data_IF_383224839542
#
_entry.id   IF_383224839542
#
_cell.length_a   1.000
_cell.length_b   1.000
_cell.length_c   1.000
_cell.angle_alpha   90.00
_cell.angle_beta   90.00
_cell.angle_gamma   90.00
#
_symmetry.space_group_name_H-M   'P 1'
#
loop_
_entity.id
_entity.type
_entity.pdbx_description
1 polymer ?
#
# COMPACT_ATOMS: atom_id res chain seq x y z
N UNK A 1 0.41 6.17 18.03
CA UNK A 1 -0.39 7.46 18.00
C UNK A 1 0.24 8.23 17.28
N UNK A 2 1.83 7.97 17.66
CA UNK A 2 2.75 9.02 16.43
C UNK A 2 2.48 8.91 15.48
N UNK A 3 2.39 7.57 14.74
CA UNK A 3 2.22 7.19 13.64
C UNK A 3 1.13 7.47 12.84
N UNK A 4 0.13 6.95 13.51
CA UNK A 4 -1.25 7.34 13.15
C UNK A 4 -1.57 9.06 12.44
N UNK A 5 -1.07 9.87 12.99
CA UNK A 5 -1.18 11.47 13.00
C UNK A 5 -0.17 11.57 11.94
N UNK A 6 0.96 10.97 11.88
CA UNK A 6 1.96 11.16 10.09
C UNK A 6 0.88 10.71 9.23
N UNK A 7 0.42 9.73 8.89
CA UNK A 7 -0.36 9.23 7.76
C UNK A 7 -1.50 9.30 7.61
N UNK A 8 -2.28 10.31 8.85
CA UNK A 8 -3.81 10.94 8.51
C UNK A 8 -3.50 12.45 7.70
N UNK A 9 -2.33 13.10 8.42
CA UNK A 9 -1.56 14.39 7.94
C UNK A 9 -1.20 14.45 6.20
N UNK A 10 -0.75 13.40 5.81
CA UNK A 10 -0.18 13.61 4.95
C UNK A 10 -0.85 12.54 3.91
N UNK A 11 -2.20 12.81 3.51
CA UNK A 11 -3.41 12.56 2.26
C UNK A 11 -2.67 11.80 1.81
N UNK A 12 -2.16 10.58 2.66
CA UNK A 12 -1.40 8.78 1.69
C UNK A 12 -2.84 8.25 1.43
N UNK A 13 -3.60 7.99 2.37
CA UNK A 13 -5.09 7.40 1.39
C UNK A 13 -5.62 7.73 0.29
N UNK A 14 -6.03 9.22 0.15
CA UNK A 14 -6.68 9.49 -0.79
C UNK A 14 -6.28 9.57 -2.16
N UNK A 15 -4.75 9.41 -2.71
CA UNK A 15 -4.25 8.59 -3.75
C UNK A 15 -4.98 7.56 -4.01
N UNK A 16 -4.83 6.66 -3.27
CA UNK A 16 -4.78 4.84 -3.28
C UNK A 16 -6.59 4.94 -3.71
N UNK A 17 -7.49 5.66 -2.99
CA UNK A 17 -8.89 5.55 -2.79
C UNK A 17 -9.37 6.07 -4.14
N UNK A 18 -8.56 7.26 -4.79
CA UNK A 18 -9.39 7.85 -6.07
C UNK A 18 -8.82 6.86 -7.03
N UNK A 19 -7.83 6.11 -6.73
CA UNK A 19 -7.55 5.60 -8.05
C UNK A 19 -8.00 4.21 -8.06
N UNK A 20 -8.18 3.50 -6.76
CA UNK A 20 -9.13 2.35 -6.83
C UNK A 20 -10.81 2.78 -7.15
N UNK A 21 -10.86 4.03 -7.16
CA UNK A 21 -12.49 4.35 -7.86
C UNK A 21 -12.19 4.23 -9.33
N UNK A 22 -11.16 4.94 -9.87
CA UNK A 22 -10.95 5.01 -11.02
C UNK A 22 -11.08 3.25 -11.52
N UNK A 23 -10.40 2.44 -11.05
CA UNK A 23 -11.02 1.19 -11.56
C UNK A 23 -12.07 0.06 -11.37
N UNK A 24 -12.31 0.88 -10.25
CA UNK A 24 -13.94 0.50 -10.12
C UNK A 24 -14.77 0.72 -10.81
N UNK A 25 -14.69 1.72 -11.06
CA UNK A 25 -15.72 2.45 -12.67
C UNK A 25 -17.28 2.34 -12.28
N UNK A 26 -17.89 2.35 -13.05
CA UNK A 26 -19.73 1.97 -12.72
C UNK A 26 -20.07 0.29 -12.91
N UNK A 27 -18.77 -0.35 -12.75
CA UNK A 27 -19.29 -1.90 -12.86
C UNK A 27 -19.55 -2.61 -11.66
N UNK A 28 -20.98 -3.37 -11.25
CA UNK A 28 -21.65 -3.47 -10.23
C UNK A 28 -21.50 -5.15 -10.19
N UNK A 29 -20.47 -5.22 -9.31
CA UNK A 29 -20.18 -6.37 -8.70
C UNK A 29 -19.25 -6.27 -7.34
N UNK A 30 -19.15 -7.18 -6.82
CA UNK A 30 -18.48 -7.09 -5.37
C UNK A 30 -16.85 -7.40 -5.43
N UNK A 31 -16.21 -6.26 -4.93
CA UNK A 31 -14.85 -6.18 -5.09
C UNK A 31 -13.80 -6.52 -3.84
N UNK A 32 -13.24 -7.58 -4.60
CA UNK A 32 -12.33 -8.44 -3.35
C UNK A 32 -11.11 -7.53 -3.33
N UNK A 33 -10.54 -7.00 -2.61
CA UNK A 33 -9.44 -6.29 -2.20
C UNK A 33 -8.66 -6.52 -1.17
N UNK A 34 -7.28 -6.72 -1.54
CA UNK A 34 -6.49 -6.71 -0.30
C UNK A 34 -5.44 -6.26 -0.20
N UNK A 35 -5.56 -5.77 1.19
CA UNK A 35 -4.21 -4.52 1.53
C UNK A 35 -2.55 -5.21 2.19
N UNK A 36 -2.09 -4.70 1.59
CA UNK A 36 -0.70 -5.84 2.35
C UNK A 36 0.07 -5.00 2.99
N UNK A 37 0.39 -5.12 4.00
CA UNK A 37 0.86 -4.38 5.28
C UNK A 37 -0.16 -3.35 5.63
N UNK A 38 -0.90 -3.70 6.30
CA UNK A 38 -2.13 -3.07 6.64
C UNK A 38 -1.90 -2.54 7.90
N UNK A 39 -1.44 -2.65 8.85
CA UNK A 39 -0.88 -2.31 9.79
C UNK A 39 -2.16 -1.88 10.78
N UNK A 40 -2.31 -0.59 11.04
CA UNK A 40 -3.75 -0.50 12.06
C UNK A 40 -5.18 -0.34 11.14
N UNK A 41 -5.50 -0.70 9.85
CA UNK A 41 -6.17 -1.17 9.22
C UNK A 41 -6.62 0.48 8.61
N UNK A 42 -5.74 1.82 8.79
CA UNK A 42 -6.40 2.55 7.87
C UNK A 42 -6.43 3.12 6.85
N UNK A 43 -5.68 2.22 5.89
CA UNK A 43 -6.13 2.48 4.62
C UNK A 43 -7.11 1.65 4.29
N UNK A 44 -7.55 0.34 4.80
CA UNK A 44 -8.76 -0.48 4.59
C UNK A 44 -9.94 0.26 4.85
N UNK A 45 -9.95 0.92 5.97
CA UNK A 45 -11.11 1.45 6.60
C UNK A 45 -11.42 2.63 5.78
N UNK A 46 -10.67 3.47 5.05
CA UNK A 46 -10.77 4.68 4.46
C UNK A 46 -10.84 4.05 3.23
N UNK A 47 -10.89 2.80 2.35
CA UNK A 47 -11.25 2.38 1.22
C UNK A 47 -12.75 1.83 1.42
N UNK A 48 -12.84 1.03 2.30
CA UNK A 48 -14.29 0.82 3.05
C UNK A 48 -15.30 1.84 2.78
N UNK A 49 -14.56 2.55 3.60
CA UNK A 49 -15.85 4.65 3.83
C UNK A 49 -16.21 4.88 2.63
N UNK A 50 -15.01 5.05 1.97
CA UNK A 50 -15.40 5.17 0.54
C UNK A 50 -16.20 4.85 -0.92
N UNK A 51 -16.09 3.62 -0.52
CA UNK A 51 -16.69 2.61 -1.93
C UNK A 51 -18.25 2.68 -1.67
N UNK A 52 -18.71 2.32 0.30
CA UNK A 52 -19.90 2.35 0.76
C UNK A 52 -20.24 3.80 0.48
N UNK A 53 -20.00 5.45 0.20
CA UNK A 53 -20.35 6.37 0.00
C UNK A 53 -20.80 6.44 -1.77
N UNK A 54 -19.71 6.06 -2.66
CA UNK A 54 -20.19 5.28 -3.68
C UNK A 54 -21.04 4.28 -4.26
N UNK A 55 -21.51 3.50 -3.62
CA UNK A 55 -22.32 2.45 -3.42
C UNK A 55 -22.16 1.03 -3.96
N UNK A 56 -20.47 1.25 -3.80
CA UNK A 56 -19.73 0.14 -4.20
C UNK A 56 -19.24 -0.87 -3.48
N UNK A 57 -19.72 -2.14 -4.10
CA UNK A 57 -19.89 -3.18 -2.65
C UNK A 57 -18.46 -3.89 -3.01
N UNK A 58 -17.80 -4.40 -1.84
CA UNK A 58 -16.61 -4.56 -1.34
C UNK A 58 -16.26 -5.93 -0.23
N UNK A 59 -15.12 -6.23 -0.28
CA UNK A 59 -14.62 -7.30 1.08
C UNK A 59 -13.27 -6.75 0.77
N UNK A 60 -12.51 -6.38 2.02
CA UNK A 60 -11.31 -5.72 2.19
C UNK A 60 -10.58 -7.05 3.11
N UNK A 61 -9.66 -7.59 2.61
CA UNK A 61 -8.69 -7.87 3.55
C UNK A 61 -7.32 -7.68 3.65
N UNK A 62 -7.46 -6.88 5.17
CA UNK A 62 -5.75 -6.31 5.47
C UNK A 62 -4.91 -7.60 5.89
N UNK A 63 -3.91 -7.42 5.07
CA UNK A 63 -2.71 -8.96 5.92
C UNK A 63 -1.77 -7.73 6.62
N UNK A 64 -1.12 -8.23 7.36
CA UNK A 64 -0.24 -7.58 8.13
C UNK A 64 1.05 -8.82 8.91
N UNK A 65 2.07 -8.73 9.36
CA UNK A 65 2.95 -9.85 10.03
C UNK A 65 2.65 -9.74 11.97
N UNK A 66 2.48 -8.42 11.82
CA UNK A 66 2.39 -8.15 13.78
C UNK A 66 0.84 -8.20 14.56
N UNK A 67 0.62 -9.26 14.94
CA UNK A 67 -0.45 -9.61 15.71
C UNK A 67 -0.94 -8.59 16.41
N UNK A 68 -0.55 -7.69 17.46
CA UNK A 68 -0.54 -7.35 17.82
C UNK A 68 -1.53 -5.63 17.35
N UNK A 69 -1.16 -5.66 16.45
CA UNK A 69 -1.07 -4.85 15.37
C UNK A 69 -2.44 -4.48 14.22
N UNK A 70 -2.84 -6.51 14.30
CA UNK A 70 -3.87 -6.57 13.75
C UNK A 70 -5.21 -6.54 14.49
N UNK A 71 -5.00 -7.22 16.27
CA UNK A 71 -5.95 -7.18 17.14
C UNK A 71 -6.37 -6.06 17.51
N UNK A 72 -5.04 -4.45 16.90
CA UNK A 72 -5.73 -3.09 16.89
C UNK A 72 -6.94 -2.42 16.00
N UNK A 73 -6.29 -3.19 14.38
CA UNK A 73 -7.11 -3.29 13.57
C UNK A 73 -8.44 -3.63 13.19
N UNK A 74 -8.52 -4.56 14.12
CA UNK A 74 -9.52 -5.11 14.48
C UNK A 74 -10.89 -4.64 14.88
N UNK A 75 -10.17 -3.98 15.92
CA UNK A 75 -11.00 -3.29 17.37
C UNK A 75 -11.93 -1.78 16.65
N UNK A 76 -10.78 -1.65 15.64
CA UNK A 76 -11.46 -0.16 15.07
C UNK A 76 -11.96 -0.73 14.10
N UNK A 77 -12.02 -1.25 13.29
CA UNK A 77 -12.59 -1.66 11.96
C UNK A 77 -13.70 -2.48 12.40
N UNK A 78 -14.27 -2.67 13.78
CA UNK A 78 -15.43 -3.85 14.36
C UNK A 78 -16.73 -3.81 13.57
N UNK A 79 -16.97 -2.02 13.21
CA UNK A 79 -18.13 -1.52 12.99
C UNK A 79 -18.21 -1.95 11.23
N UNK A 80 -17.70 -2.82 10.48
CA UNK A 80 -17.41 -2.64 9.22
C UNK A 80 -17.15 -4.37 8.62
N UNK A 81 -18.00 -4.69 8.45
CA UNK A 81 -18.59 -6.13 8.36
C UNK A 81 -17.40 -6.46 7.06
N UNK A 82 -17.51 -5.98 6.34
CA UNK A 82 -16.76 -6.12 4.61
C UNK A 82 -15.19 -6.37 5.04
N UNK A 83 -14.90 -5.78 6.23
CA UNK A 83 -12.73 -5.51 6.87
C UNK A 83 -12.82 -7.18 7.34
N UNK A 84 -12.07 -7.96 6.75
CA UNK A 84 -11.11 -8.77 7.83
C UNK A 84 -9.75 -8.92 7.90
N UNK A 85 -8.99 -9.50 8.87
CA UNK A 85 -7.44 -9.17 8.73
C UNK A 85 -7.01 -10.98 8.70
N UNK A 86 -6.00 -10.74 8.45
CA UNK A 86 -4.51 -12.19 8.18
C UNK A 86 -3.38 -11.58 9.05
N UNK A 87 -3.29 -12.69 9.51
CA UNK A 87 -1.72 -12.60 10.08
C UNK A 87 -0.86 -13.28 9.01
N UNK A 88 0.19 -13.13 8.63
CA UNK A 88 1.04 -13.54 7.50
C UNK A 88 2.41 -12.80 7.30
N UNK A 89 3.67 -13.35 7.37
CA UNK A 89 4.47 -12.71 6.90
C UNK A 89 4.87 -12.74 5.14
N UNK A 90 4.55 -11.18 4.76
CA UNK A 90 4.61 -11.54 3.54
C UNK A 90 6.13 -11.09 2.95
N UNK A 91 7.25 -11.45 3.89
CA UNK A 91 8.04 -11.13 3.29
C UNK A 91 8.80 -12.34 3.16
N UNK A 92 7.89 -13.69 3.44
CA UNK A 92 8.30 -14.97 3.06
C UNK A 92 8.43 -15.22 2.11
N UNK A 93 9.34 -15.97 1.27
CA UNK A 93 9.28 -16.40 -0.08
C UNK A 93 8.52 -17.09 -0.57
N UNK A 94 7.96 -17.51 0.11
CA UNK A 94 6.79 -19.31 0.02
C UNK A 94 4.91 -17.90 0.04
N UNK A 95 5.12 -17.23 -0.10
CA UNK A 95 3.61 -16.64 1.06
C UNK A 95 3.05 -15.82 -0.63
N UNK A 96 2.17 -16.40 -0.71
CA UNK A 96 1.35 -16.24 -2.16
C UNK A 96 -0.03 -15.29 -1.37
N UNK A 97 -0.78 -14.77 -2.13
CA UNK A 97 -2.00 -14.32 -1.77
C UNK A 97 -3.21 -14.59 -2.40
N UNK A 98 -4.49 -15.02 -1.74
CA UNK A 98 -5.07 -15.34 -2.52
C UNK A 98 -6.01 -14.83 -3.52
N UNK A 99 -6.95 -15.29 -4.45
CA UNK A 99 -7.39 -14.72 -6.12
C UNK A 99 -8.11 -13.37 -5.28
N UNK A 100 -7.43 -11.88 -5.98
CA UNK A 100 -8.21 -10.73 -5.49
C UNK A 100 -8.39 -10.20 -6.92
N UNK A 101 -9.34 -8.89 -7.06
CA UNK A 101 -9.51 -7.88 -8.22
C UNK A 101 -8.50 -6.81 -7.77
N UNK A 102 -8.36 -6.76 -6.48
CA UNK A 102 -7.49 -5.15 -6.87
C UNK A 102 -6.25 -5.49 -5.46
N UNK A 103 -5.11 -5.48 -5.66
CA UNK A 103 -4.14 -5.45 -4.73
C UNK A 103 -3.62 -4.56 -4.10
N UNK A 104 -3.86 -3.41 -2.87
CA UNK A 104 -3.08 -2.22 -2.66
C UNK A 104 -2.24 -2.38 -1.87
N UNK A 105 -1.20 -1.38 -1.34
CA UNK A 105 -0.15 -1.23 -0.68
C UNK A 105 0.05 0.24 -0.30
N UNK A 106 0.31 0.77 1.06
CA UNK A 106 1.06 2.03 1.76
C UNK A 106 1.62 2.01 2.55
N UNK A 107 2.82 2.10 2.11
CA UNK A 107 4.13 2.77 2.88
C UNK A 107 4.76 1.22 3.81
N UNK A 108 4.67 0.35 2.61
CA UNK A 108 5.17 -1.23 3.29
C UNK A 108 6.31 -1.43 2.33
N UNK A 109 6.37 -1.36 1.22
CA UNK A 109 7.13 -2.00 -0.22
C UNK A 109 8.41 -1.66 0.09
N UNK A 110 8.77 -0.94 0.48
CA UNK A 110 10.27 -0.26 1.32
C UNK A 110 10.80 -1.70 1.99
N UNK A 111 9.92 -2.47 2.79
CA UNK A 111 10.61 -3.64 3.73
C UNK A 111 11.11 -4.63 2.50
N UNK A 112 10.64 -4.68 1.12
CA UNK A 112 11.83 -5.45 0.64
C UNK A 112 12.92 -4.89 -0.54
N UNK A 113 13.77 -5.67 -0.53
CA UNK A 113 14.86 -5.66 -1.50
C UNK A 113 14.09 -5.82 -3.02
N UNK A 114 15.00 -5.11 -3.77
CA UNK A 114 13.97 -5.00 -5.39
C UNK A 114 13.92 -6.90 -5.67
N UNK A 115 15.18 -7.32 -5.62
CA UNK A 115 14.97 -8.51 -6.44
C UNK A 115 13.48 -9.91 -5.84
N UNK A 116 13.68 -9.26 -4.36
CA UNK A 116 12.32 -9.87 -3.65
C UNK A 116 11.26 -9.45 -3.96
N UNK A 117 10.96 -8.18 -4.11
CA UNK A 117 9.91 -7.66 -4.52
C UNK A 117 9.57 -8.22 -6.10
N UNK A 118 10.62 -8.07 -6.72
CA UNK A 118 10.04 -8.62 -8.41
C UNK A 118 9.65 -10.15 -8.15
N UNK A 119 10.88 -11.38 -7.36
CA UNK A 119 9.90 -12.61 -7.27
C UNK A 119 8.78 -12.04 -6.49
N UNK A 120 8.27 -12.12 -5.57
CA UNK A 120 7.15 -11.29 -4.82
C UNK A 120 6.38 -10.78 -5.97
N UNK A 121 6.10 -10.10 -6.60
CA UNK A 121 5.45 -9.44 -7.51
C UNK A 121 5.32 -10.82 -9.04
N UNK A 122 6.05 -11.43 -9.34
CA UNK A 122 5.94 -12.63 -10.52
C UNK A 122 4.65 -13.20 -10.19
N UNK A 123 5.31 -13.79 -8.68
CA UNK A 123 4.40 -15.54 -7.87
C UNK A 123 2.90 -15.07 -7.60
N UNK A 124 2.81 -13.59 -7.63
CA UNK A 124 1.58 -12.93 -7.01
C UNK A 124 0.58 -12.06 -7.95
N UNK A 125 1.04 -12.01 -8.94
CA UNK A 125 0.70 -11.17 -9.61
C UNK A 125 -0.82 -12.25 -10.61
N UNK A 126 -0.23 -12.99 -10.90
CA UNK A 126 -1.14 -13.91 -11.53
C UNK A 126 -2.64 -14.26 -10.79
N UNK A 127 -2.56 -14.33 -9.35
CA UNK A 127 -3.47 -13.90 -8.34
C UNK A 127 -4.69 -12.62 -8.26
N UNK A 128 -4.26 -11.48 -9.20
CA UNK A 128 -4.62 -9.94 -9.28
C UNK A 128 -5.30 -9.97 -10.88
N UNK A 129 -6.51 -10.10 -10.45
CA UNK A 129 -7.56 -10.12 -12.12
C UNK A 129 -7.59 -8.39 -12.13
N UNK A 130 -7.51 -7.32 -11.84
CA UNK A 130 -7.86 -6.20 -12.77
C UNK A 130 -6.60 -4.96 -11.80
N UNK A 131 -6.27 -4.79 -10.88
CA UNK A 131 -4.86 -3.74 -10.85
C UNK A 131 -4.38 -4.10 -9.19
N UNK A 132 -2.86 -3.26 -9.36
CA UNK A 132 -1.89 -3.04 -8.54
C UNK A 132 -1.96 -1.73 -7.91
N UNK A 133 -2.55 -1.15 -7.25
CA UNK A 133 -1.94 -0.07 -6.26
C UNK A 133 -1.13 0.52 -5.31
N UNK A 134 -0.08 0.60 -5.71
CA UNK A 134 0.54 0.74 -4.44
C UNK A 134 1.37 2.38 -4.05
N UNK A 135 1.11 2.98 -3.19
CA UNK A 135 1.33 4.46 -3.01
C UNK A 135 2.56 4.11 -1.66
N UNK A 136 3.78 4.61 -1.97
CA UNK A 136 5.10 4.40 -1.47
C UNK A 136 5.69 5.91 -1.32
N UNK A 137 6.48 5.74 -0.22
CA UNK A 137 7.60 6.75 -0.76
C UNK A 137 8.70 7.10 -1.50
N UNK A 138 9.16 7.61 -2.13
CA UNK A 138 10.17 8.07 -3.03
C UNK A 138 11.42 8.19 -2.55
N UNK A 139 12.04 7.34 -2.98
CA UNK A 139 13.89 7.55 -2.32
C UNK A 139 14.28 8.95 -2.98
N UNK A 140 14.31 10.11 -1.97
CA UNK A 140 14.90 11.18 -2.53
C UNK A 140 15.57 11.56 -1.55
N UNK A 141 16.98 12.48 -1.81
CA UNK A 141 17.68 13.32 -1.03
C UNK A 141 17.14 14.75 -0.51
N UNK A 142 16.38 15.40 -1.40
CA UNK A 142 15.86 16.40 -0.46
C UNK A 142 14.94 16.12 0.50
N UNK A 143 13.91 14.80 -0.08
CA UNK A 143 12.90 14.74 1.16
C UNK A 143 14.04 14.31 2.28
N UNK A 144 14.85 13.67 2.32
CA UNK A 144 15.53 13.16 3.74
C UNK A 144 16.18 14.37 4.62
N UNK A 145 16.30 15.67 3.33
CA UNK A 145 16.83 16.69 4.01
C UNK A 145 15.94 17.15 4.67
N UNK A 146 14.80 17.67 4.03
CA UNK A 146 13.70 17.76 4.70
C UNK A 146 13.42 17.33 6.05
N UNK A 147 13.00 15.92 6.15
CA UNK A 147 12.53 15.38 7.01
C UNK A 147 13.59 15.53 8.23
N UNK A 148 15.19 15.56 8.18
CA UNK A 148 16.13 15.74 8.97
C UNK A 148 15.31 16.62 9.44
N UNK A 149 15.43 17.82 8.99
CA UNK A 149 15.20 19.39 9.32
C UNK A 149 14.12 19.63 10.35
N UNK A 150 13.13 19.05 9.78
CA UNK A 150 11.68 19.03 9.99
C UNK A 150 11.16 18.07 11.51
N UNK A 151 11.75 17.03 11.84
CA UNK A 151 11.75 16.42 12.84
C UNK A 151 12.52 16.80 13.73
N UNK A 152 13.32 17.75 13.82
CA UNK A 152 14.58 18.68 14.39
C UNK A 152 13.59 19.57 15.24
N UNK A 153 12.38 20.04 14.63
CA UNK A 153 11.28 20.75 14.80
C UNK A 153 10.30 20.48 15.92
N UNK A 154 10.00 18.95 15.26
CA UNK A 154 8.89 18.46 15.75
C UNK A 154 8.73 17.54 16.86
N UNK A 155 7.90 17.57 17.97
CA UNK A 155 8.00 16.55 19.25
C UNK A 155 8.00 15.12 18.95
N UNK A 156 8.72 14.81 17.79
CA UNK A 156 8.63 13.13 17.38
C UNK A 156 9.73 12.49 18.13
N UNK A 157 9.28 11.49 18.61
CA UNK A 157 10.47 10.46 19.37
C UNK A 157 11.49 9.85 18.21
N UNK A 158 12.22 9.71 19.16
CA UNK A 158 13.59 9.30 18.70
C UNK A 158 13.85 8.13 17.39
N UNK A 159 12.85 6.61 18.05
CA UNK A 159 12.53 5.75 17.03
C UNK A 159 11.78 5.94 15.99
N UNK A 160 10.80 6.60 16.13
CA UNK A 160 9.96 7.40 14.75
C UNK A 160 10.68 7.89 13.95
N UNK A 161 11.73 9.19 14.41
CA UNK A 161 12.97 9.90 13.30
C UNK A 161 13.67 8.68 12.93
N UNK A 162 14.14 7.44 13.46
CA UNK A 162 14.71 6.69 12.76
C UNK A 162 14.29 6.04 11.80
N UNK A 163 13.33 5.54 11.57
CA UNK A 163 12.15 4.42 11.48
C UNK A 163 11.85 5.35 10.48
N UNK A 164 11.88 6.88 10.61
CA UNK A 164 11.40 7.47 9.12
C UNK A 164 12.55 7.72 8.32
N UNK A 165 13.62 7.97 8.60
CA UNK A 165 14.46 8.37 8.08
C UNK A 165 14.62 6.57 7.12
N UNK A 166 14.90 5.81 7.84
CA UNK A 166 15.05 4.32 7.30
C UNK A 166 14.74 3.93 6.21
N UNK A 167 12.66 4.52 6.50
CA UNK A 167 11.89 4.19 5.24
C UNK A 167 12.04 5.14 4.01
N UNK A 168 12.65 6.19 4.57
CA UNK A 168 13.49 6.79 2.99
C UNK A 168 14.37 6.19 2.33
N UNK A 169 15.63 5.79 3.36
CA UNK A 169 16.23 5.30 2.51
C UNK A 169 16.25 4.26 2.02
N UNK A 170 15.13 3.34 2.31
CA UNK A 170 15.25 1.80 1.69
C UNK A 170 13.72 1.91 0.92
N UNK A 171 13.34 3.22 0.76
CA UNK A 171 12.48 3.42 -0.72
C UNK A 171 12.87 3.18 -1.88
N UNK A 172 12.12 2.96 -3.03
CA UNK A 172 12.88 2.82 -4.41
C UNK A 172 12.71 4.21 -4.66
N UNK A 173 13.86 4.67 -5.88
CA UNK A 173 13.79 5.44 -6.83
C UNK A 173 12.73 5.05 -7.80
N UNK A 174 12.13 6.65 -8.97
CA UNK A 174 11.61 6.13 -9.78
C UNK A 174 12.52 4.64 -10.84
N UNK A 175 13.72 5.16 -11.59
CA UNK A 175 14.28 4.58 -12.03
C UNK A 175 14.45 3.24 -11.39
N UNK A 176 14.38 2.46 -9.98
CA UNK A 176 14.79 1.20 -9.75
C UNK A 176 12.68 0.88 -9.61
N UNK A 177 12.26 1.38 -9.63
CA UNK A 177 10.48 1.14 -10.10
C UNK A 177 10.10 0.35 -10.95
N UNK A 178 10.91 1.08 -12.21
CA UNK A 178 10.77 0.76 -13.75
C UNK A 178 11.65 -0.51 -14.05
N UNK A 179 12.98 -0.29 -13.64
CA UNK A 179 13.52 -1.78 -13.73
C UNK A 179 12.80 -3.06 -13.06
N UNK A 180 12.23 -2.34 -11.46
CA UNK A 180 11.75 -3.68 -11.02
C UNK A 180 10.50 -4.25 -12.13
N UNK A 181 9.73 -3.25 -12.67
CA UNK A 181 8.14 -3.28 -13.21
C UNK A 181 8.65 -4.28 -14.29
N UNK A 182 9.56 -4.10 -14.61
CA UNK A 182 10.17 -4.43 -16.24
C UNK A 182 10.98 -6.15 -15.71
N UNK A 183 11.52 -6.59 -14.80
CA UNK A 183 11.54 -7.49 -14.29
C UNK A 183 10.63 -8.42 -14.29
N UNK A 184 9.42 -7.99 -13.30
CA UNK A 184 8.81 -8.50 -13.04
C UNK A 184 7.89 -8.76 -13.78
N UNK A 185 8.22 -8.28 -15.66
CA UNK A 185 6.82 -8.95 -16.89
C UNK A 185 5.88 -7.62 -16.57
N UNK A 186 5.61 -6.29 -16.16
CA UNK A 186 4.52 -6.31 -15.94
C UNK A 186 4.88 -4.98 -16.79
N UNK A 187 3.94 -4.88 -18.08
CA UNK A 187 3.98 -4.01 -19.30
C UNK A 187 3.34 -2.97 -19.10
N UNK A 188 1.52 -2.95 -18.46
CA UNK A 188 1.15 -1.77 -18.53
C UNK A 188 0.31 -1.26 -16.62
N UNK A 189 1.37 0.19 -17.11
CA UNK A 189 1.51 0.67 -15.54
C UNK A 189 1.72 2.04 -15.78
N UNK A 190 1.20 2.88 -14.63
CA UNK A 190 0.81 4.04 -14.59
C UNK A 190 1.62 4.26 -13.55
N UNK A 191 2.90 5.12 -13.40
CA UNK A 191 3.99 5.95 -12.56
C UNK A 191 3.75 6.98 -11.87
N UNK A 192 3.28 7.39 -10.80
CA UNK A 192 3.12 9.05 -10.97
C UNK A 192 3.76 9.58 -9.11
N UNK A 193 4.29 10.31 -9.68
CA UNK A 193 4.83 11.40 -8.07
C UNK A 193 3.59 12.37 -7.62
N UNK A 194 3.31 11.84 -6.80
CA UNK A 194 2.29 12.74 -5.62
C UNK A 194 2.82 12.85 -4.48
N UNK A 195 2.18 14.32 -4.08
CA UNK A 195 2.45 15.37 -3.05
C UNK A 195 3.00 14.46 -1.70
N UNK A 196 3.80 15.26 -1.16
CA UNK A 196 4.97 14.84 -0.20
C UNK A 196 6.30 13.43 -0.52
N UNK A 197 6.31 13.38 -1.71
CA UNK A 197 7.94 13.03 -1.85
C UNK A 197 7.06 11.22 -1.93
N UNK A 198 6.13 11.10 -2.61
CA UNK A 198 5.56 9.73 -2.98
C UNK A 198 5.35 9.25 -4.79
N UNK A 199 5.20 8.20 -4.47
CA UNK A 199 5.22 7.54 -5.67
C UNK A 199 3.29 6.76 -5.53
N UNK A 200 2.65 6.95 -6.56
CA UNK A 200 1.75 6.22 -6.66
C UNK A 200 1.68 5.53 -7.92
N UNK A 201 1.90 4.35 -7.71
CA UNK A 201 1.84 2.72 -8.94
C UNK A 201 0.44 2.23 -8.92
N UNK A 202 0.28 2.23 -10.38
CA UNK A 202 -1.43 1.29 -10.61
C UNK A 202 -0.93 0.52 -11.94
N UNK A 203 -0.58 -0.85 -11.66
CA UNK A 203 -0.31 -1.60 -12.68
C UNK A 203 -1.97 -2.30 -12.79
N UNK A 204 -1.65 -2.55 -14.17
CA UNK A 204 -3.12 -3.71 -14.83
C UNK A 204 -2.23 -5.05 -15.00
N UNK A 205 -2.90 -6.22 -14.70
CA UNK A 205 -2.38 -7.44 -15.19
C UNK A 205 -2.65 -7.40 -16.27
N UNK A 206 -2.03 -7.96 -17.25
CA UNK A 206 -2.51 -8.34 -18.79
C UNK A 206 -4.14 -9.20 -18.56
N UNK A 207 -4.41 -9.00 -19.31
CA UNK A 207 -6.13 -9.49 -20.01
C UNK A 207 -6.08 -11.15 -20.02
N UNK A 208 -6.17 -11.77 -19.25
CA UNK A 208 -5.93 -13.18 -20.09
C UNK A 208 -6.75 -13.43 -21.39
N UNK A 209 -6.91 -12.96 -22.49
CA UNK A 209 -7.79 -13.32 -23.80
C UNK A 209 -8.51 -14.42 -23.73
#
# INVERSE_FOLDING_TARGET
QSLEWVNRWFGNHRSVVKAILRVTGKEKKTWHIIDLGCGGGDLALAVAKSLSRHKIECTITGIDGNANTLAYAEKKCAAFNEISFLQADILDNQFTIQPCDILISSHFIYHFSADVLVDFLRNNLPAVSTAIIFSELKRNRFAMRLFKFSSFLLPISKLAKEDGLLAIKRSFSEKEWLAILQQAGIGTYSLQSVPLFRILLTSYPARKI
#
